data_IF_893797279869
#
_entry.id   IF_893797279869
#
_cell.length_a   1.000
_cell.length_b   1.000
_cell.length_c   1.000
_cell.angle_alpha   90.00
_cell.angle_beta   90.00
_cell.angle_gamma   90.00
#
_symmetry.space_group_name_H-M   'P 1'
#
loop_
_entity.id
_entity.type
_entity.pdbx_description
1 polymer ?
#
# COMPACT_ATOMS: atom_id res chain seq x y z
N UNK A 1 -22.11 21.28 -4.06
CA UNK A 1 -21.16 20.13 -3.70
C UNK A 1 -19.72 20.42 -3.49
N UNK A 2 -19.92 19.56 -2.09
CA UNK A 2 -18.44 20.76 -1.42
C UNK A 2 -17.31 19.60 -1.81
N UNK A 3 -16.23 19.56 -2.59
CA UNK A 3 -14.92 18.56 -2.22
C UNK A 3 -14.60 18.24 -1.75
N UNK A 4 -14.47 17.19 -1.11
CA UNK A 4 -14.09 16.01 0.05
C UNK A 4 -12.16 16.55 0.04
N UNK A 5 -11.46 17.27 -1.10
CA UNK A 5 -10.39 17.00 -1.00
C UNK A 5 -10.04 18.55 -0.88
N UNK A 6 -9.78 19.18 0.02
CA UNK A 6 -9.18 20.64 0.20
C UNK A 6 -8.02 20.82 -1.15
N UNK A 7 -8.18 22.23 -1.13
CA UNK A 7 -6.43 22.59 -2.59
C UNK A 7 -5.04 21.99 -1.74
N UNK A 8 -5.32 21.92 -0.79
CA UNK A 8 -3.62 21.41 -0.08
C UNK A 8 -3.01 19.56 -0.84
N UNK A 9 -4.82 19.26 -0.85
CA UNK A 9 -4.51 18.00 -1.19
C UNK A 9 -3.63 17.49 -2.87
N UNK A 10 -4.35 18.41 -3.63
CA UNK A 10 -3.60 18.53 -5.05
C UNK A 10 -2.62 19.62 -5.34
N UNK A 11 -2.23 19.91 -4.53
CA UNK A 11 -0.40 21.19 -4.35
C UNK A 11 0.09 19.91 -3.73
N UNK A 12 0.22 18.81 -2.84
CA UNK A 12 0.94 17.94 -2.41
C UNK A 12 1.21 17.19 -3.36
N UNK A 13 -0.33 16.52 -4.23
CA UNK A 13 0.42 15.56 -5.66
C UNK A 13 1.46 15.81 -6.11
N UNK A 14 1.36 17.48 -6.97
CA UNK A 14 2.07 18.55 -7.50
C UNK A 14 3.85 18.16 -7.62
N UNK A 15 3.88 17.65 -6.50
CA UNK A 15 5.58 18.13 -5.72
C UNK A 15 6.25 16.41 -5.67
N UNK A 16 5.36 15.50 -5.96
CA UNK A 16 5.86 14.15 -5.50
C UNK A 16 6.38 13.71 -7.13
N UNK A 17 7.52 12.93 -7.04
CA UNK A 17 7.86 12.06 -8.07
C UNK A 17 7.20 11.09 -7.75
N UNK A 18 7.24 10.73 -9.48
CA UNK A 18 6.22 9.42 -9.95
C UNK A 18 7.10 8.57 -10.42
N UNK A 19 7.04 6.92 -10.29
CA UNK A 19 7.70 6.39 -10.97
C UNK A 19 6.99 5.32 -11.74
N UNK A 20 7.44 4.54 -12.54
CA UNK A 20 7.44 3.08 -13.00
C UNK A 20 7.49 2.15 -12.19
N UNK A 21 7.11 0.88 -13.24
CA UNK A 21 6.96 -0.37 -12.09
C UNK A 21 8.83 -0.64 -11.97
N UNK A 22 9.23 -0.12 -12.72
CA UNK A 22 10.96 -0.67 -12.72
C UNK A 22 11.77 0.85 -11.94
N UNK A 23 10.97 1.76 -11.61
CA UNK A 23 11.51 2.71 -10.97
C UNK A 23 12.30 3.90 -11.58
N UNK A 24 12.16 4.05 -12.90
CA UNK A 24 11.61 5.14 -13.59
C UNK A 24 11.46 6.21 -13.16
N UNK A 25 11.89 7.39 -13.10
CA UNK A 25 10.57 8.57 -13.07
C UNK A 25 9.57 8.92 -14.54
N UNK A 26 8.66 8.92 -14.25
CA UNK A 26 7.45 9.39 -15.23
C UNK A 26 6.65 10.48 -14.60
N UNK A 27 5.78 10.74 -15.59
CA UNK A 27 4.86 11.80 -15.50
C UNK A 27 4.03 11.33 -14.61
N UNK A 28 2.87 12.45 -13.70
CA UNK A 28 1.85 11.87 -13.08
C UNK A 28 0.59 11.22 -13.97
N UNK A 29 0.33 11.55 -15.64
CA UNK A 29 -0.45 11.53 -16.27
C UNK A 29 -0.04 10.14 -16.75
N UNK A 30 1.01 9.87 -17.20
CA UNK A 30 1.96 8.01 -17.47
C UNK A 30 1.36 7.65 -15.65
N UNK A 31 1.68 7.53 -14.90
CA UNK A 31 1.20 7.20 -13.87
C UNK A 31 -0.26 6.64 -13.67
N UNK A 32 -0.88 7.84 -14.02
CA UNK A 32 -2.12 7.79 -13.85
C UNK A 32 -3.03 6.67 -14.95
N UNK A 33 -2.36 6.65 -15.76
CA UNK A 33 -2.76 5.19 -17.19
C UNK A 33 -1.85 4.48 -16.80
N UNK A 34 -0.77 3.93 -16.01
CA UNK A 34 -0.61 2.98 -15.68
C UNK A 34 -0.78 2.10 -14.59
N UNK A 35 -1.29 3.16 -13.36
CA UNK A 35 -2.46 2.85 -12.69
C UNK A 35 -4.24 2.20 -12.78
N UNK A 36 -4.15 3.33 -13.88
CA UNK A 36 -5.92 3.01 -14.60
C UNK A 36 -5.68 1.34 -15.85
N UNK A 37 -5.01 1.37 -16.25
CA UNK A 37 -5.02 0.52 -17.77
C UNK A 37 -4.86 -0.95 -17.66
N UNK A 38 -3.73 -1.14 -16.40
CA UNK A 38 -2.95 -2.69 -15.90
C UNK A 38 -3.14 -3.36 -15.32
N UNK A 39 -4.35 -3.20 -14.20
CA UNK A 39 -4.83 -3.79 -12.87
C UNK A 39 -3.37 -3.65 -12.00
N UNK A 40 -2.37 -3.67 -12.70
CA UNK A 40 -1.32 -3.56 -11.73
C UNK A 40 -0.46 -2.87 -10.78
N UNK A 41 -1.69 -2.51 -10.57
CA UNK A 41 -1.40 -1.54 -9.01
C UNK A 41 -1.26 -3.23 -7.93
N UNK A 42 -1.68 -3.99 -8.25
CA UNK A 42 -1.90 -5.46 -7.15
C UNK A 42 -0.80 -6.57 -7.38
N UNK A 43 0.41 -6.54 -6.94
CA UNK A 43 1.41 -7.23 -6.80
C UNK A 43 0.80 -8.87 -6.48
N UNK A 44 0.26 -8.73 -5.45
CA UNK A 44 0.01 -9.89 -4.32
C UNK A 44 -1.33 -9.56 -3.86
N UNK A 45 -2.50 -10.62 -3.35
CA UNK A 45 -3.29 -10.39 -2.43
C UNK A 45 -3.48 -11.82 -1.72
N UNK A 46 -3.77 -11.52 -0.69
CA UNK A 46 -3.92 -13.08 0.07
C UNK A 46 -5.14 -12.76 1.19
N UNK A 47 -5.56 -13.34 1.38
CA UNK A 47 -6.43 -13.32 3.33
C UNK A 47 -6.56 -14.57 3.92
N UNK A 48 -6.42 -14.45 5.38
CA UNK A 48 -5.83 -15.39 6.23
C UNK A 48 -6.20 -15.12 7.74
N UNK A 49 -7.99 -15.77 7.51
CA UNK A 49 -9.15 -15.54 8.42
C UNK A 49 -9.38 -14.49 8.51
N UNK A 50 -9.36 -13.28 9.06
CA UNK A 50 -10.16 -11.77 8.98
C UNK A 50 -8.94 -10.60 9.05
N UNK A 51 -7.69 -11.54 8.47
CA UNK A 51 -6.48 -10.42 7.90
C UNK A 51 -6.66 -10.75 6.49
N UNK A 52 -5.88 -9.37 5.98
CA UNK A 52 -6.03 -8.80 4.12
C UNK A 52 -4.17 -8.40 4.25
N UNK A 53 -3.58 -9.75 3.69
CA UNK A 53 -2.59 -9.20 3.32
C UNK A 53 -2.19 -8.55 1.87
N UNK A 54 -2.18 -7.39 1.66
CA UNK A 54 -1.71 -6.74 0.01
C UNK A 54 -0.86 -6.01 -0.43
N UNK A 55 -0.51 -6.36 -1.25
CA UNK A 55 1.04 -5.80 -1.49
C UNK A 55 0.89 -5.31 -3.43
N UNK A 56 1.21 -3.78 -3.10
CA UNK A 56 1.10 -3.06 -3.91
C UNK A 56 2.01 -2.05 -4.72
N UNK A 57 2.12 -2.21 -6.18
CA UNK A 57 3.05 -1.08 -6.48
C UNK A 57 2.14 0.00 -6.33
N UNK A 58 3.15 1.30 -5.28
CA UNK A 58 2.31 2.34 -4.94
C UNK A 58 2.59 3.62 -6.40
N UNK A 59 3.87 3.74 -6.98
CA UNK A 59 4.57 4.48 -7.59
C UNK A 59 4.80 5.76 -7.16
N UNK A 60 4.82 5.85 -6.29
CA UNK A 60 5.01 7.06 -5.33
C UNK A 60 5.92 6.51 -4.25
N UNK A 61 6.95 7.03 -3.82
CA UNK A 61 7.89 6.88 -2.77
C UNK A 61 7.09 7.81 -1.78
N UNK A 62 7.24 7.31 -1.15
CA UNK A 62 6.14 7.93 0.07
C UNK A 62 7.47 8.64 1.14
N UNK A 63 8.53 8.09 1.54
CA UNK A 63 9.97 8.20 2.00
C UNK A 63 10.87 9.08 1.77
N UNK A 64 10.89 9.71 0.08
CA UNK A 64 11.32 10.26 -0.87
C UNK A 64 11.24 12.02 0.47
N UNK A 65 12.18 12.76 0.93
CA UNK A 65 11.78 14.07 1.08
C UNK A 65 11.53 14.98 -0.39
N UNK A 66 10.91 16.23 0.02
CA UNK A 66 9.99 17.27 -0.55
C UNK A 66 11.34 17.28 -1.42
N UNK A 67 12.48 18.19 -1.18
CA UNK A 67 13.20 18.38 -1.85
C UNK A 67 14.89 17.43 -1.87
N UNK A 68 14.71 16.24 -2.42
CA UNK A 68 15.85 15.48 -2.61
C UNK A 68 16.15 15.34 -3.86
N UNK A 69 17.10 16.15 -4.79
CA UNK A 69 17.93 15.96 -5.55
C UNK A 69 18.86 14.92 -5.24
N UNK A 70 18.61 13.73 -4.78
CA UNK A 70 19.79 12.93 -4.69
C UNK A 70 19.75 11.45 -5.74
N UNK A 71 20.74 11.54 -6.81
CA UNK A 71 20.69 11.15 -7.81
C UNK A 71 20.88 9.48 -7.34
N UNK A 72 21.33 8.92 -5.81
CA UNK A 72 21.70 8.02 -5.22
C UNK A 72 20.37 7.09 -4.71
N UNK A 73 19.33 7.86 -4.22
CA UNK A 73 18.42 7.73 -3.94
C UNK A 73 17.11 6.57 -4.75
N UNK A 74 17.40 5.71 -4.12
CA UNK A 74 16.36 4.20 -4.30
C UNK A 74 14.96 4.66 -4.35
N UNK A 75 14.09 4.42 -5.39
CA UNK A 75 12.74 4.95 -4.99
C UNK A 75 11.90 3.47 -4.03
N UNK A 76 10.89 3.61 -2.98
CA UNK A 76 10.76 2.65 -2.25
C UNK A 76 8.97 2.56 -3.16
N UNK A 77 8.92 2.06 -4.09
CA UNK A 77 7.28 2.23 -4.98
C UNK A 77 6.17 1.20 -5.22
N UNK A 78 6.79 -0.11 -4.04
CA UNK A 78 5.96 -0.94 -3.69
C UNK A 78 6.28 -1.18 -2.05
N UNK A 79 4.34 -1.52 -1.99
CA UNK A 79 3.83 -1.58 -0.57
C UNK A 79 3.18 -2.88 0.00
N UNK A 80 3.57 -3.61 1.02
CA UNK A 80 2.67 -4.47 1.58
C UNK A 80 1.99 -4.15 2.78
N UNK A 81 1.11 -4.36 2.58
CA UNK A 81 0.06 -3.85 4.03
C UNK A 81 -0.38 -5.56 4.66
N UNK A 82 -0.43 -5.37 5.91
CA UNK A 82 -1.83 -6.09 6.79
C UNK A 82 -2.92 -5.55 7.22
N UNK A 83 -3.94 -5.20 6.66
CA UNK A 83 -5.26 -4.90 7.47
C UNK A 83 -5.60 -6.09 7.78
N UNK A 84 -6.54 -5.90 9.12
CA UNK A 84 -7.95 -6.63 9.80
C UNK A 84 -9.36 -6.06 9.74
N UNK A 85 -9.84 -6.70 8.70
CA UNK A 85 -11.12 -6.55 8.87
C UNK A 85 -11.97 -6.14 10.38
N UNK A 86 -12.47 -5.33 10.76
CA UNK A 86 -13.08 -5.22 12.37
C UNK A 86 -14.37 -6.06 12.03
N UNK A 87 -14.19 -6.91 13.36
CA UNK A 87 -15.58 -7.82 13.35
C UNK A 87 -16.28 -7.28 14.63
N UNK A 88 -17.46 -6.64 14.19
CA UNK A 88 -18.60 -6.29 14.96
C UNK A 88 -18.11 -7.58 16.16
N UNK A 89 -18.92 -7.82 17.47
CA UNK A 89 -19.21 -8.67 18.24
C UNK A 89 -19.97 -10.08 17.79
N UNK A 90 -21.15 -9.51 17.18
CA UNK A 90 -21.79 -10.71 16.68
C UNK A 90 -21.44 -11.12 14.54
N UNK A 91 -20.42 -10.78 14.40
CA UNK A 91 -19.71 -11.59 12.85
C UNK A 91 -20.65 -11.19 11.81
N UNK A 92 -21.15 -9.33 12.08
CA UNK A 92 -21.70 -9.14 10.90
C UNK A 92 -21.76 -7.37 10.92
N UNK A 93 -20.49 -7.12 10.00
CA UNK A 93 -20.40 -5.92 9.44
C UNK A 93 -21.61 -5.25 8.55
N UNK A 94 -22.35 -4.02 9.39
CA UNK A 94 -23.22 -3.30 8.30
C UNK A 94 -22.39 -3.04 6.86
N UNK A 95 -23.02 -3.56 5.62
CA UNK A 95 -22.31 -2.77 4.38
C UNK A 95 -21.56 -1.79 4.04
N UNK A 96 -21.63 -0.97 4.93
CA UNK A 96 -21.30 0.51 4.99
C UNK A 96 -19.85 0.73 6.48
N UNK A 97 -19.68 -0.43 6.90
CA UNK A 97 -18.66 -0.65 7.71
C UNK A 97 -17.45 -1.90 7.55
N UNK A 98 -18.10 -1.96 6.11
CA UNK A 98 -17.07 -3.35 5.52
C UNK A 98 -15.91 -2.74 4.93
N UNK A 99 -15.44 -1.46 5.32
CA UNK A 99 -14.05 -0.72 4.75
C UNK A 99 -13.49 -0.30 6.34
N UNK A 100 -13.72 -0.69 7.53
CA UNK A 100 -13.43 -0.15 8.92
C UNK A 100 -12.03 -1.10 8.74
N UNK A 101 -10.95 -1.31 8.07
CA UNK A 101 -9.96 -1.69 8.35
C UNK A 101 -8.97 -0.95 8.79
N UNK A 102 -8.05 -1.66 10.31
CA UNK A 102 -7.11 -0.98 10.83
C UNK A 102 -6.06 -1.77 9.80
N UNK A 103 -5.15 -1.14 9.75
CA UNK A 103 -3.39 -1.39 9.40
C UNK A 103 -3.11 -1.67 10.71
N UNK A 104 -2.15 -2.93 9.99
CA UNK A 104 -1.49 -3.27 11.53
C UNK A 104 0.04 -3.83 11.10
N UNK A 105 -0.05 -3.08 9.78
CA UNK A 105 1.87 -3.62 9.42
C UNK A 105 1.89 -2.78 8.24
N UNK A 106 3.12 -2.69 7.43
CA UNK A 106 3.53 -1.88 6.05
C UNK A 106 5.09 -1.88 6.27
N UNK A 107 5.41 -2.22 5.31
CA UNK A 107 6.67 -2.44 4.16
C UNK A 107 6.89 -2.29 2.86
N UNK A 108 8.00 -1.37 2.69
CA UNK A 108 8.32 -0.60 1.71
C UNK A 108 9.01 -1.52 1.01
N UNK A 109 8.95 -1.19 -0.32
CA UNK A 109 10.30 -2.03 -1.47
C UNK A 109 10.47 -1.34 -2.51
N UNK A 110 11.53 -1.29 -2.42
CA UNK A 110 12.59 -0.59 -4.03
C UNK A 110 11.70 -1.45 -5.51
N UNK A 111 11.76 -3.04 -5.01
CA UNK A 111 11.56 -4.33 -6.16
C UNK A 111 10.23 -4.78 -6.43
N UNK A 112 9.58 -4.97 -7.48
CA UNK A 112 8.67 -6.34 -7.46
C UNK A 112 8.88 -7.51 -6.89
N UNK A 113 10.28 -8.36 -7.02
CA UNK A 113 10.81 -9.28 -6.49
C UNK A 113 10.83 -9.17 -4.70
N UNK A 114 11.28 -8.06 -4.20
CA UNK A 114 11.36 -8.15 -3.01
C UNK A 114 10.12 -7.80 -2.36
N UNK A 115 8.88 -7.14 -2.99
CA UNK A 115 7.60 -7.03 -2.40
C UNK A 115 7.02 -8.34 -2.36
N UNK A 116 7.16 -9.40 -3.35
CA UNK A 116 6.72 -10.41 -3.23
C UNK A 116 7.53 -11.23 -2.27
N UNK A 117 8.67 -11.32 -2.37
CA UNK A 117 9.33 -12.03 -0.82
C UNK A 117 8.83 -11.27 0.15
N UNK A 118 8.62 -10.08 1.07
CA UNK A 118 8.08 -9.24 1.54
C UNK A 118 6.01 -9.81 2.29
N UNK A 119 5.95 -10.22 1.19
CA UNK A 119 4.18 -10.56 1.07
C UNK A 119 3.92 -11.67 1.58
N UNK A 120 4.89 -12.72 1.49
CA UNK A 120 5.39 -14.13 1.75
C UNK A 120 5.68 -14.25 3.34
N UNK A 121 6.44 -13.41 3.37
CA UNK A 121 6.72 -12.83 4.73
C UNK A 121 5.69 -12.97 5.76
N UNK A 122 5.22 -11.47 5.34
CA UNK A 122 3.75 -10.83 5.63
C UNK A 122 2.88 -12.09 6.15
N UNK A 123 2.45 -12.94 5.22
CA UNK A 123 1.48 -13.70 5.32
C UNK A 123 1.94 -15.07 6.00
N UNK A 124 2.99 -15.55 6.44
CA UNK A 124 3.63 -16.06 7.27
C UNK A 124 3.46 -15.72 8.58
N UNK A 125 3.98 -14.32 8.40
CA UNK A 125 3.54 -13.84 9.94
C UNK A 125 2.30 -13.71 10.37
N UNK A 126 1.10 -13.22 9.99
CA UNK A 126 -0.34 -12.95 9.99
C UNK A 126 -0.55 -14.61 10.16
N UNK A 127 -0.45 -15.38 9.78
CA UNK A 127 -0.32 -17.03 9.93
C UNK A 127 -0.28 -17.84 11.23
N UNK A 128 0.79 -17.11 12.01
CA UNK A 128 1.52 -17.50 13.20
C UNK A 128 0.79 -16.41 14.18
N UNK A 129 0.14 -14.88 13.99
CA UNK A 129 -0.42 -14.31 14.52
C UNK A 129 -1.61 -15.16 14.89
N UNK A 130 -2.11 -16.08 13.88
CA UNK A 130 -3.78 -16.48 14.17
C UNK A 130 -3.29 -17.74 14.50
N UNK A 131 -2.47 -17.74 15.26
CA UNK A 131 -2.09 -19.31 15.99
C UNK A 131 -1.74 -19.36 17.30
N UNK A 132 -1.53 -18.24 17.65
CA UNK A 132 -0.28 -17.65 18.76
C UNK A 132 -0.95 -16.48 19.77
N UNK A 133 -1.65 -15.77 18.71
CA UNK A 133 -2.09 -14.65 18.95
C UNK A 133 -1.35 -13.45 18.50
N UNK A 134 -1.26 -12.40 18.01
CA UNK A 134 -0.39 -11.31 17.98
C UNK A 134 0.49 -10.69 19.16
N UNK A 135 1.54 -10.71 18.88
CA UNK A 135 2.49 -9.58 19.82
C UNK A 135 2.11 -8.43 20.09
N UNK A 136 2.08 -7.94 21.31
CA UNK A 136 2.24 -6.32 21.33
C UNK A 136 2.98 -5.85 20.81
N UNK A 137 3.21 -4.82 19.65
CA UNK A 137 3.71 -4.09 18.89
C UNK A 137 4.26 -2.59 19.78
#
# INVERSE_FOLDING_TARGET
MHSVFGPDFFERLSQRTYYDLDGNPITQDQWSVLRLGAGSGHVARDVVGFYHVSTVWTGVDPAAPVHADDPHHTPMIYETMVFVERLDPDGVLAPDDRLDCTEQYAELYATREDALAGHRRATAMVRDWMVNGRPEL
#
